data_IF_846458453910
#
_entry.id   IF_846458453910
#
_cell.length_a   1.000
_cell.length_b   1.000
_cell.length_c   1.000
_cell.angle_alpha   90.00
_cell.angle_beta   90.00
_cell.angle_gamma   90.00
#
_symmetry.space_group_name_H-M   'P 1'
#
loop_
_entity.id
_entity.type
_entity.pdbx_description
1 polymer ?
#
# COMPACT_ATOMS: atom_id res chain seq x y z
N UNK A 1 -2.13 -6.64 -14.67
CA UNK A 1 -0.81 -6.68 -13.47
C UNK A 1 -0.59 -7.55 -12.40
N UNK A 2 0.11 -9.05 -12.83
CA UNK A 2 0.24 -9.85 -11.79
C UNK A 2 1.12 -9.12 -10.45
N UNK A 3 0.21 -8.96 -9.59
CA UNK A 3 0.96 -8.16 -8.44
C UNK A 3 2.18 -8.83 -7.30
N UNK A 4 1.43 -10.09 -7.44
CA UNK A 4 2.25 -11.24 -6.03
C UNK A 4 3.37 -11.69 -7.12
N UNK A 5 3.82 -11.56 -8.35
CA UNK A 5 4.30 -12.48 -9.17
C UNK A 5 5.96 -11.85 -9.03
N UNK A 6 6.74 -12.68 -8.97
CA UNK A 6 8.54 -12.54 -8.91
C UNK A 6 9.08 -12.73 -9.65
N UNK A 7 8.24 -13.14 -11.17
CA UNK A 7 8.69 -13.74 -12.29
C UNK A 7 8.91 -12.70 -13.07
N UNK A 8 10.65 -12.68 -13.95
CA UNK A 8 11.81 -11.82 -14.23
C UNK A 8 11.28 -12.11 -16.03
N UNK A 9 10.40 -13.09 -16.42
CA UNK A 9 10.00 -13.25 -17.84
C UNK A 9 8.47 -12.56 -17.94
N UNK A 10 7.86 -12.45 -16.73
CA UNK A 10 6.60 -11.58 -16.43
C UNK A 10 7.09 -10.19 -16.68
N UNK A 11 7.70 -9.93 -15.91
CA UNK A 11 7.90 -8.56 -15.69
C UNK A 11 8.31 -7.91 -16.84
N UNK A 12 9.90 -8.46 -17.79
CA UNK A 12 9.96 -8.03 -19.11
C UNK A 12 8.80 -7.95 -20.22
N UNK A 13 7.91 -8.62 -19.95
CA UNK A 13 6.73 -8.97 -20.85
C UNK A 13 5.65 -7.47 -20.89
N UNK A 14 5.63 -7.04 -18.94
CA UNK A 14 5.22 -5.84 -18.29
C UNK A 14 5.32 -4.81 -19.13
N UNK A 15 7.20 -4.51 -19.44
CA UNK A 15 7.62 -3.49 -20.02
C UNK A 15 7.98 -3.23 -21.17
N UNK A 16 7.58 -4.63 -21.81
CA UNK A 16 6.99 -4.52 -22.96
C UNK A 16 5.86 -3.82 -23.17
N UNK A 17 4.59 -4.18 -22.75
CA UNK A 17 3.52 -3.67 -23.10
C UNK A 17 3.29 -2.51 -22.73
N UNK A 18 4.11 -1.75 -21.95
CA UNK A 18 3.90 -0.39 -21.78
C UNK A 18 4.52 0.03 -22.51
N UNK A 19 5.78 -0.14 -23.63
CA UNK A 19 6.64 0.49 -24.55
C UNK A 19 5.79 0.91 -25.77
N UNK A 20 4.69 -0.40 -25.51
CA UNK A 20 4.13 -0.58 -26.79
C UNK A 20 2.77 0.28 -26.39
N UNK A 21 1.95 0.84 -25.33
CA UNK A 21 1.15 1.17 -24.61
C UNK A 21 1.46 2.61 -25.18
N UNK A 22 2.45 3.06 -24.67
CA UNK A 22 3.37 4.68 -24.90
C UNK A 22 3.13 4.79 -26.27
N UNK A 23 3.71 4.17 -27.45
CA UNK A 23 3.79 4.40 -28.50
C UNK A 23 2.51 4.48 -29.01
N UNK A 24 1.46 3.87 -28.86
CA UNK A 24 0.42 3.55 -29.34
C UNK A 24 -0.75 5.11 -28.81
N UNK A 25 -0.30 5.46 -27.63
CA UNK A 25 -1.10 6.30 -27.15
C UNK A 25 -0.24 7.59 -27.04
N UNK A 26 0.63 7.91 -27.14
CA UNK A 26 1.58 9.55 -27.21
C UNK A 26 0.95 9.77 -26.13
N UNK A 27 1.24 9.68 -24.71
CA UNK A 27 0.47 10.69 -23.88
C UNK A 27 1.46 11.47 -23.73
N UNK A 28 1.10 12.65 -23.19
CA UNK A 28 1.73 14.03 -22.30
C UNK A 28 1.89 13.63 -20.94
N UNK A 29 1.97 13.10 -20.62
CA UNK A 29 2.00 12.71 -19.21
C UNK A 29 1.48 11.31 -18.78
N UNK A 30 2.44 10.57 -17.97
CA UNK A 30 1.95 9.23 -17.45
C UNK A 30 2.00 9.66 -15.59
N UNK A 31 0.87 9.09 -15.09
CA UNK A 31 0.64 8.95 -13.67
C UNK A 31 0.46 7.55 -13.48
N UNK A 32 1.76 6.86 -12.97
CA UNK A 32 1.55 5.46 -12.47
C UNK A 32 0.97 5.45 -11.05
N UNK A 33 0.72 4.37 -10.15
CA UNK A 33 0.05 3.57 -9.34
C UNK A 33 0.55 2.28 -8.98
N UNK A 34 1.14 1.81 -7.91
CA UNK A 34 1.87 0.59 -7.70
C UNK A 34 2.97 0.40 -7.66
N UNK A 35 4.29 -0.85 -7.19
CA UNK A 35 5.15 -0.74 -7.80
C UNK A 35 5.60 -1.46 -8.67
N UNK A 36 4.67 -2.47 -9.53
CA UNK A 36 5.33 -2.40 -11.13
C UNK A 36 4.50 -1.56 -12.14
N UNK A 37 3.97 -0.80 -11.73
CA UNK A 37 3.47 0.31 -12.84
C UNK A 37 4.36 1.24 -12.48
N UNK A 38 4.64 1.76 -11.19
CA UNK A 38 5.99 2.99 -10.74
C UNK A 38 7.02 2.27 -11.53
N UNK A 39 7.64 1.15 -11.15
CA UNK A 39 8.97 0.89 -11.98
C UNK A 39 8.76 0.62 -13.39
N UNK A 40 8.34 -0.51 -14.05
CA UNK A 40 8.14 -0.68 -15.57
C UNK A 40 7.66 0.54 -16.42
N UNK A 41 6.47 1.41 -15.63
CA UNK A 41 6.03 2.48 -16.61
C UNK A 41 7.00 3.48 -16.54
N UNK A 42 8.01 3.85 -15.76
CA UNK A 42 8.46 4.66 -15.96
C UNK A 42 9.91 4.22 -16.24
N UNK A 43 10.20 3.39 -16.33
CA UNK A 43 11.26 3.14 -17.65
C UNK A 43 10.74 3.07 -18.73
N UNK A 44 9.23 2.74 -19.24
CA UNK A 44 9.00 2.60 -20.47
C UNK A 44 8.75 4.25 -20.42
N UNK A 45 8.32 5.00 -19.83
CA UNK A 45 8.44 6.25 -20.18
C UNK A 45 9.67 6.88 -20.88
N UNK A 46 10.48 6.89 -19.88
CA UNK A 46 12.20 7.15 -20.33
C UNK A 46 13.17 7.28 -21.28
N UNK A 47 12.44 5.66 -21.78
CA UNK A 47 12.73 5.06 -23.41
C UNK A 47 12.14 5.93 -24.63
N UNK A 48 10.75 6.69 -24.22
CA UNK A 48 10.35 7.56 -24.89
C UNK A 48 9.95 9.04 -24.69
N UNK A 49 10.63 9.38 -23.96
CA UNK A 49 10.78 10.55 -23.50
C UNK A 49 9.73 11.26 -22.74
N UNK A 50 8.62 10.74 -22.36
CA UNK A 50 7.12 11.45 -21.60
C UNK A 50 7.74 11.33 -20.17
N UNK A 51 7.34 12.72 -20.08
CA UNK A 51 6.87 12.91 -18.51
C UNK A 51 6.04 11.88 -18.05
N UNK A 52 7.03 11.39 -16.74
CA UNK A 52 6.35 10.74 -15.71
C UNK A 52 6.33 11.37 -14.53
N UNK A 53 4.96 10.78 -13.58
CA UNK A 53 5.10 10.60 -12.17
C UNK A 53 4.48 9.44 -11.57
N UNK A 54 4.98 9.52 -10.58
CA UNK A 54 4.48 8.46 -9.70
C UNK A 54 3.50 8.61 -8.70
N UNK A 55 2.90 7.25 -8.22
CA UNK A 55 1.94 7.29 -6.58
C UNK A 55 2.58 6.24 -5.65
N UNK A 56 3.35 6.31 -4.49
CA UNK A 56 3.48 5.31 -3.77
C UNK A 56 2.58 5.42 -2.31
N UNK A 57 1.83 4.82 -2.71
CA UNK A 57 0.96 4.73 -1.75
C UNK A 57 1.42 3.37 -0.86
N UNK A 58 2.64 3.09 -0.75
CA UNK A 58 3.13 2.23 0.34
C UNK A 58 4.49 1.44 -0.57
N UNK A 59 5.49 0.98 0.47
CA UNK A 59 6.37 0.28 0.39
C UNK A 59 6.42 -1.23 -0.16
N UNK A 60 5.27 -1.86 0.41
CA UNK A 60 5.02 -3.05 -0.16
C UNK A 60 5.87 -3.97 1.40
N UNK A 61 5.46 -5.33 1.49
CA UNK A 61 6.06 -6.14 2.23
C UNK A 61 7.31 -6.38 2.21
N UNK A 62 8.29 -6.28 0.80
CA UNK A 62 9.59 -6.43 0.27
C UNK A 62 10.08 -5.38 1.38
N UNK A 63 10.31 -4.09 1.39
CA UNK A 63 10.72 -3.14 1.90
C UNK A 63 10.52 -3.68 3.51
N UNK A 64 9.77 -4.12 4.45
CA UNK A 64 9.53 -4.00 5.70
C UNK A 64 10.11 -5.76 6.08
N UNK A 65 9.95 -6.68 5.02
CA UNK A 65 11.24 -8.03 5.32
C UNK A 65 11.90 -7.40 5.39
N UNK A 66 12.87 -6.59 4.82
CA UNK A 66 14.40 -6.55 4.74
C UNK A 66 14.98 -7.54 3.70
N UNK A 67 16.26 -7.73 3.60
CA UNK A 67 17.22 -8.78 2.87
C UNK A 67 17.36 -8.39 1.62
N UNK A 68 17.99 -9.18 1.00
CA UNK A 68 17.99 -9.29 -0.48
C UNK A 68 16.86 -9.04 -1.66
N UNK A 69 15.52 -9.16 -1.15
CA UNK A 69 14.60 -8.69 -1.96
C UNK A 69 14.25 -7.66 -1.78
N UNK A 70 14.36 -6.83 -0.74
CA UNK A 70 14.28 -4.96 -0.31
C UNK A 70 15.62 -4.54 -1.02
N UNK A 71 16.78 -5.10 -1.18
CA UNK A 71 17.60 -4.06 -2.01
C UNK A 71 17.73 -4.51 -3.86
N UNK A 72 16.66 -5.50 -4.52
CA UNK A 72 16.20 -5.78 -5.57
C UNK A 72 15.20 -4.64 -6.20
N UNK A 73 14.18 -4.92 -5.21
CA UNK A 73 12.66 -3.52 -5.42
C UNK A 73 13.87 -2.12 -4.94
N UNK A 74 14.05 -1.65 -4.02
CA UNK A 74 14.75 -0.47 -3.76
C UNK A 74 15.89 -0.56 -5.30
N UNK A 75 16.71 -1.13 -6.04
CA UNK A 75 17.48 -0.64 -7.57
C UNK A 75 16.53 -0.58 -8.30
N UNK A 76 15.06 -1.57 -8.31
CA UNK A 76 14.34 -1.47 -9.58
C UNK A 76 13.88 -0.65 -9.76
N UNK A 77 13.29 0.45 -8.22
CA UNK A 77 12.76 1.56 -8.41
C UNK A 77 13.74 2.67 -8.50
N UNK A 78 14.70 2.71 -7.73
CA UNK A 78 15.94 3.80 -8.28
C UNK A 78 15.67 4.03 -9.78
N UNK A 79 15.96 2.53 -10.63
CA UNK A 79 15.78 2.35 -12.18
C UNK A 79 14.50 3.48 -12.46
N UNK A 80 13.28 2.76 -11.91
CA UNK A 80 11.98 3.55 -12.58
C UNK A 80 12.01 4.65 -12.44
N UNK A 81 11.91 5.02 -11.15
CA UNK A 81 12.31 6.50 -10.71
C UNK A 81 13.05 7.44 -11.00
N UNK A 82 14.27 7.33 -11.71
CA UNK A 82 15.15 8.19 -12.43
C UNK A 82 14.94 9.57 -12.71
N UNK A 83 14.07 9.59 -13.57
CA UNK A 83 13.79 10.68 -14.11
C UNK A 83 12.31 11.35 -14.26
N UNK A 84 11.63 10.66 -12.82
CA UNK A 84 10.40 11.15 -12.46
C UNK A 84 10.62 12.87 -12.01
N UNK A 85 9.44 13.26 -12.56
CA UNK A 85 8.84 14.81 -12.35
C UNK A 85 8.43 15.10 -11.06
N UNK A 86 8.08 14.13 -10.79
CA UNK A 86 7.28 14.30 -8.89
C UNK A 86 6.88 12.60 -8.52
N UNK A 87 7.10 12.20 -7.37
CA UNK A 87 7.17 10.91 -6.54
C UNK A 87 6.11 11.67 -5.30
N UNK A 88 4.73 11.18 -5.60
CA UNK A 88 3.96 11.08 -4.53
C UNK A 88 3.84 10.10 -3.27
N UNK A 89 3.76 10.65 -2.12
CA UNK A 89 3.69 10.22 -0.91
C UNK A 89 2.39 10.40 -0.10
N UNK A 90 2.10 9.54 0.08
CA UNK A 90 0.96 9.78 1.47
C UNK A 90 1.12 9.83 2.96
N UNK A 91 2.14 9.67 3.15
CA UNK A 91 2.72 10.08 4.30
C UNK A 91 4.56 9.96 4.12
N UNK A 92 4.88 11.26 5.20
CA UNK A 92 6.72 11.53 5.26
C UNK A 92 7.61 10.11 5.24
N UNK A 93 6.90 9.29 6.06
CA UNK A 93 7.63 7.87 6.87
C UNK A 93 8.01 7.42 5.02
N UNK A 94 7.13 6.83 4.47
CA UNK A 94 7.65 6.53 2.63
C UNK A 94 8.67 7.38 2.15
N UNK A 95 8.07 8.22 2.19
CA UNK A 95 9.55 9.40 1.39
C UNK A 95 10.70 9.06 2.09
N UNK A 96 10.81 9.19 2.89
CA UNK A 96 12.10 9.28 3.67
C UNK A 96 12.83 8.21 3.30
N UNK A 97 12.11 7.01 3.69
CA UNK A 97 12.85 5.92 3.03
C UNK A 97 13.41 5.99 2.11
N UNK A 98 12.38 5.99 0.83
CA UNK A 98 13.41 6.40 -0.54
C UNK A 98 14.28 7.37 -0.80
N UNK A 99 14.31 8.34 0.37
CA UNK A 99 15.57 9.42 -0.10
C UNK A 99 16.16 9.19 0.84
N UNK A 100 16.39 8.35 2.19
CA UNK A 100 17.41 7.85 2.64
C UNK A 100 18.19 6.76 2.19
N UNK A 101 17.24 6.18 1.04
CA UNK A 101 18.42 4.72 0.36
C UNK A 101 18.51 5.35 -0.91
N UNK A 102 18.60 6.69 -1.16
CA UNK A 102 19.25 7.14 -2.45
C UNK A 102 18.28 6.50 -3.97
N UNK A 103 17.20 6.43 -3.47
CA UNK A 103 16.02 6.15 -4.55
C UNK A 103 15.53 7.14 -5.48
N UNK A 104 14.87 8.34 -4.47
CA UNK A 104 14.52 9.46 -5.39
C UNK A 104 15.41 10.57 -4.37
N UNK A 105 15.60 11.88 -5.35
CA UNK A 105 15.85 12.88 -4.51
C UNK A 105 14.56 13.33 -3.92
N UNK A 106 15.21 14.32 -3.25
CA UNK A 106 14.64 15.30 -1.99
C UNK A 106 13.78 16.17 -2.95
N UNK A 107 13.76 16.71 -3.42
CA UNK A 107 13.40 17.50 -4.70
C UNK A 107 12.43 16.76 -5.68
N UNK A 108 12.23 15.65 -5.55
CA UNK A 108 11.56 14.59 -6.46
C UNK A 108 9.88 14.29 -5.46
N UNK A 109 10.21 14.31 -4.49
CA UNK A 109 9.56 13.71 -3.13
C UNK A 109 8.36 14.89 -3.11
N UNK A 110 6.85 14.52 -3.40
CA UNK A 110 5.88 15.15 -3.17
C UNK A 110 4.54 14.58 -1.88
N UNK A 111 4.87 14.81 -0.58
CA UNK A 111 4.04 14.71 0.77
C UNK A 111 2.82 15.16 0.37
N UNK A 112 1.54 13.83 0.41
CA UNK A 112 0.28 14.22 0.22
C UNK A 112 -0.42 14.53 1.71
N UNK A 113 -1.31 14.90 2.03
CA UNK A 113 -2.28 15.02 3.08
C UNK A 113 -3.33 14.01 3.16
N UNK A 114 -3.03 12.91 2.60
CA UNK A 114 -3.95 11.97 2.40
C UNK A 114 -4.47 11.57 1.11
N UNK A 115 -4.99 10.29 1.11
CA UNK A 115 -5.40 10.25 -0.49
C UNK A 115 -7.15 11.03 -0.23
N UNK A 116 -7.36 11.74 0.78
CA UNK A 116 -8.99 12.52 0.91
C UNK A 116 -9.94 11.51 1.21
N UNK A 117 -10.97 11.88 0.90
CA UNK A 117 -12.40 11.37 0.89
C UNK A 117 -13.34 12.33 0.18
N UNK A 118 -14.61 11.77 -0.27
CA UNK A 118 -15.78 12.18 -0.47
C UNK A 118 -16.67 12.79 0.47
N UNK A 119 -16.45 13.79 0.86
CA UNK A 119 -17.64 14.00 1.68
C UNK A 119 -18.95 14.50 1.78
N UNK A 120 -19.44 14.21 0.07
CA UNK A 120 -20.94 14.06 -0.11
C UNK A 120 -21.33 12.98 -0.07
N UNK A 121 -20.40 11.98 -0.22
CA UNK A 121 -20.65 10.14 -0.08
C UNK A 121 -20.40 9.80 1.57
N UNK A 122 -19.64 11.02 2.28
CA UNK A 122 -19.39 10.45 3.38
C UNK A 122 -19.19 11.36 4.28
N UNK A 123 -20.90 11.69 4.77
CA UNK A 123 -21.10 13.25 5.74
C UNK A 123 -20.51 12.81 7.25
N UNK A 124 -20.39 13.53 8.11
CA UNK A 124 -19.95 13.93 9.11
C UNK A 124 -21.30 13.11 9.98
N UNK A 125 -21.42 11.85 10.63
CA UNK A 125 -22.18 11.75 11.73
C UNK A 125 -21.62 11.94 12.96
N UNK A 126 -22.08 12.12 14.36
CA UNK A 126 -21.77 11.76 15.47
C UNK A 126 -21.99 10.42 16.26
N UNK A 127 -20.47 10.40 16.50
CA UNK A 127 -20.54 8.63 17.18
C UNK A 127 -21.60 8.69 18.33
N UNK A 128 -22.15 7.44 17.72
CA UNK A 128 -23.53 6.56 18.86
C UNK A 128 -23.07 6.69 20.37
N UNK A 129 -23.99 7.11 21.37
CA UNK A 129 -23.74 7.02 22.60
C UNK A 129 -24.31 6.03 23.07
N UNK A 130 -24.12 4.91 22.64
CA UNK A 130 -24.63 3.45 23.08
C UNK A 130 -23.91 3.37 24.05
N UNK A 131 -24.47 2.53 25.37
CA UNK A 131 -24.00 2.11 26.51
C UNK A 131 -23.11 0.77 25.93
N UNK A 132 -22.76 0.30 24.49
CA UNK A 132 -22.04 -0.97 24.50
C UNK A 132 -20.83 -0.05 23.30
N UNK A 133 -19.89 -0.03 23.89
CA UNK A 133 -18.78 0.66 23.10
C UNK A 133 -18.56 -0.89 21.69
N UNK A 134 -18.17 -0.01 20.42
CA UNK A 134 -18.55 -0.93 19.35
C UNK A 134 -17.37 -0.72 18.54
N UNK A 135 -15.91 -1.26 18.44
CA UNK A 135 -14.62 -1.70 17.57
C UNK A 135 -15.08 -2.26 15.96
N UNK A 136 -14.81 -1.65 15.23
CA UNK A 136 -15.18 -2.09 13.82
C UNK A 136 -13.35 -2.00 13.60
N UNK A 137 -13.29 -3.55 12.88
CA UNK A 137 -11.52 -3.30 11.69
C UNK A 137 -11.97 -3.66 10.58
N UNK A 138 -11.72 -2.77 10.17
CA UNK A 138 -11.92 -2.74 8.44
C UNK A 138 -10.30 -3.31 7.54
N UNK A 139 -10.26 -4.06 7.10
CA UNK A 139 -9.00 -4.40 6.38
C UNK A 139 -8.84 -6.40 5.76
N UNK A 140 -7.64 -6.12 5.29
CA UNK A 140 -7.16 -7.63 5.13
C UNK A 140 -6.63 -7.96 6.22
N UNK A 141 -7.00 -9.63 7.15
CA UNK A 141 -7.12 -9.90 7.77
C UNK A 141 -5.67 -10.88 7.42
N UNK A 142 -4.61 -10.20 8.17
CA UNK A 142 -3.23 -10.51 8.20
C UNK A 142 -1.76 -10.06 9.19
N UNK A 143 -0.92 -10.71 9.23
CA UNK A 143 -0.24 -9.75 10.79
C UNK A 143 0.38 -8.73 10.36
N UNK A 144 0.58 -8.45 9.14
CA UNK A 144 1.32 -6.91 8.58
C UNK A 144 0.39 -5.77 9.05
N UNK A 145 -1.55 -6.35 9.28
CA UNK A 145 -1.94 -5.42 9.62
C UNK A 145 -2.33 -4.81 11.22
N UNK A 146 -1.47 -5.60 11.88
CA UNK A 146 -1.40 -5.85 13.27
C UNK A 146 -2.85 -6.35 14.23
N UNK A 147 -2.93 -7.38 13.23
CA UNK A 147 -4.26 -8.20 13.59
C UNK A 147 -3.82 -9.24 14.99
N UNK A 148 -2.67 -9.87 15.24
CA UNK A 148 -2.01 -10.13 16.42
C UNK A 148 -2.27 -9.79 17.55
N UNK A 149 -1.78 -8.36 17.31
CA UNK A 149 -1.53 -7.22 18.59
C UNK A 149 -3.35 -7.04 19.00
N UNK A 150 -3.90 -6.91 17.25
CA UNK A 150 -5.71 -6.13 17.66
C UNK A 150 -6.30 -7.68 18.84
N UNK A 151 -5.86 -8.88 18.62
CA UNK A 151 -6.25 -10.39 19.09
C UNK A 151 -6.18 -10.16 20.94
N UNK A 152 -4.75 -9.62 21.04
CA UNK A 152 -4.78 -9.91 22.55
C UNK A 152 -5.44 -8.66 22.89
N UNK A 153 -5.02 -7.35 22.55
CA UNK A 153 -5.91 -6.52 23.43
C UNK A 153 -7.68 -6.78 23.10
N UNK A 154 -8.21 -7.41 22.65
CA UNK A 154 -9.71 -7.86 22.52
C UNK A 154 -9.45 -8.84 23.61
N UNK A 155 -8.42 -9.55 24.05
CA UNK A 155 -8.62 -10.48 24.81
C UNK A 155 -9.16 -9.89 26.35
N UNK A 156 -7.75 -9.18 26.55
CA UNK A 156 -7.95 -8.22 27.24
C UNK A 156 -9.10 -7.39 28.08
N UNK A 157 -9.56 -6.44 26.76
CA UNK A 157 -10.82 -5.35 27.17
C UNK A 157 -12.13 -6.28 27.50
N UNK A 158 -12.12 -7.60 26.61
CA UNK A 158 -13.28 -8.23 27.27
C UNK A 158 -13.17 -8.74 29.05
N UNK A 159 -11.76 -9.14 28.97
CA UNK A 159 -11.46 -9.45 30.61
C UNK A 159 -11.65 -8.62 31.82
N UNK A 160 -11.80 -7.21 31.20
CA UNK A 160 -12.19 -6.32 32.20
C UNK A 160 -13.33 -5.59 31.60
N UNK A 161 -13.96 -5.82 30.94
CA UNK A 161 -15.44 -4.50 30.13
C UNK A 161 -15.93 -5.96 29.41
N UNK A 162 -17.10 -6.14 30.40
CA UNK A 162 -18.64 -6.84 29.14
C UNK A 162 -19.28 -6.24 28.29
N UNK A 163 -19.32 -4.30 28.58
CA UNK A 163 -20.07 -3.46 27.27
C UNK A 163 -19.51 -3.64 26.06
N UNK A 164 -18.46 -4.18 25.79
CA UNK A 164 -17.45 -4.26 24.39
C UNK A 164 -18.23 -5.25 23.36
N UNK A 165 -18.04 -4.77 21.95
CA UNK A 165 -18.07 -5.52 20.77
C UNK A 165 -17.16 -5.12 19.89
N UNK A 166 -16.84 -6.32 19.62
CA UNK A 166 -15.59 -5.93 17.75
C UNK A 166 -16.17 -6.78 16.85
N UNK A 167 -16.03 -6.37 15.73
CA UNK A 167 -16.29 -6.39 14.58
C UNK A 167 -15.46 -6.53 13.33
N UNK A 168 -15.37 -7.49 12.65
CA UNK A 168 -14.21 -7.67 11.35
C UNK A 168 -14.65 -7.33 10.24
N UNK A 169 -14.55 -6.91 9.26
CA UNK A 169 -14.81 -6.42 7.85
C UNK A 169 -13.49 -6.81 7.10
N UNK A 170 -13.71 -7.60 5.77
CA UNK A 170 -12.47 -7.87 5.35
C UNK A 170 -12.32 -9.61 5.07
N UNK A 171 -10.93 -9.56 4.27
CA UNK A 171 -11.05 -11.55 3.73
C UNK A 171 -9.57 -11.72 4.33
N UNK A 172 -9.26 -12.96 4.88
CA UNK A 172 -8.29 -13.25 5.00
C UNK A 172 -7.60 -13.39 3.83
N UNK A 173 -6.03 -13.21 4.42
CA UNK A 173 -4.92 -13.43 3.32
C UNK A 173 -3.90 -14.44 3.87
N UNK A 174 -4.20 -14.49 5.80
CA UNK A 174 -3.83 -15.44 6.28
C UNK A 174 -4.39 -16.20 6.70
N UNK A 175 -4.18 -17.91 7.69
CA UNK A 175 -5.37 -18.53 8.10
C UNK A 175 -4.98 -17.97 9.65
N UNK A 176 -6.42 -17.22 9.62
CA UNK A 176 -6.76 -16.54 11.03
C UNK A 176 -8.44 -17.31 11.48
N UNK A 177 -8.53 -18.37 10.27
CA UNK A 177 -9.69 -18.50 10.80
C UNK A 177 -10.46 -19.19 12.41
N UNK A 178 -9.73 -20.35 12.72
CA UNK A 178 -9.25 -20.76 13.99
C UNK A 178 -9.30 -19.61 15.07
N UNK A 179 -8.36 -18.81 15.13
CA UNK A 179 -8.13 -17.69 16.16
C UNK A 179 -9.55 -16.90 16.50
N UNK A 180 -10.12 -16.73 15.14
CA UNK A 180 -11.48 -15.62 15.28
C UNK A 180 -11.99 -16.70 15.80
N UNK A 181 -12.53 -17.68 15.47
CA UNK A 181 -13.91 -18.93 15.84
C UNK A 181 -13.27 -18.97 17.64
N UNK A 182 -12.20 -18.96 17.99
CA UNK A 182 -11.89 -19.51 19.48
C UNK A 182 -12.47 -17.58 19.95
N UNK A 183 -11.91 -16.54 19.62
CA UNK A 183 -12.71 -15.40 20.32
C UNK A 183 -13.94 -15.21 20.69
N UNK A 184 -14.89 -15.81 19.16
CA UNK A 184 -16.13 -16.02 19.21
C UNK A 184 -17.12 -17.03 20.46
N UNK A 185 -16.14 -17.65 20.23
CA UNK A 185 -16.19 -18.67 21.62
C UNK A 185 -16.31 -18.27 23.08
N UNK A 186 -15.52 -17.76 22.92
CA UNK A 186 -14.67 -17.12 24.46
C UNK A 186 -15.79 -15.56 24.98
N UNK A 187 -16.62 -15.33 23.83
CA UNK A 187 -18.03 -14.24 24.05
C UNK A 187 -17.34 -13.26 23.40
#
# INVERSE_FOLDING_TARGET
VDRKSLNPIKDLKLLNDYKNLIKAEKPDLVLAYTIKCNIYGGMACRLYSVPFMANVTGLGSAYYRGGMLKNIVSSLYKIGLKNAKGVFFENIANARVLIDDKTINDDQAIVLKGAGVNLQQFEYCEMPSDKVVKFLFIGRIMAEKGVNELFEAIKKIKKNYSNVEFSFIGWFEEDYKELIEELQRDG
#
